data_IF_912863376658
#
_entry.id   IF_912863376658
#
_cell.length_a   1.000
_cell.length_b   1.000
_cell.length_c   1.000
_cell.angle_alpha   90.00
_cell.angle_beta   90.00
_cell.angle_gamma   90.00
#
_symmetry.space_group_name_H-M   'P 1'
#
loop_
_entity.id
_entity.type
_entity.pdbx_description
1 polymer ?
#
# COMPACT_ATOMS: atom_id res chain seq x y z
N UNK A 1 4.02 -3.01 7.33
CA UNK A 1 4.74 -2.01 5.99
C UNK A 1 5.28 -3.54 5.43
N UNK A 2 4.93 -3.63 4.24
CA UNK A 2 5.50 -4.98 2.99
C UNK A 2 5.81 -3.87 1.77
N UNK A 3 7.18 -3.94 1.94
CA UNK A 3 8.03 -3.03 1.06
C UNK A 3 8.39 -3.52 -0.52
N UNK A 4 8.87 -5.32 -0.14
CA UNK A 4 8.97 -5.88 -0.92
C UNK A 4 7.56 -6.75 -1.75
N UNK A 5 7.12 -6.75 -0.93
CA UNK A 5 5.45 -7.86 -1.30
C UNK A 5 4.97 -6.71 -2.07
N UNK A 6 4.59 -5.18 -1.78
CA UNK A 6 4.32 -4.18 -2.64
C UNK A 6 4.80 -3.95 -3.95
N UNK A 7 6.28 -3.64 -3.96
CA UNK A 7 6.67 -3.48 -4.92
C UNK A 7 6.98 -4.87 -6.00
N UNK A 8 7.01 -5.70 -5.54
CA UNK A 8 7.64 -6.81 -6.04
C UNK A 8 6.66 -7.91 -6.56
N UNK A 9 5.38 -8.23 -6.10
CA UNK A 9 4.19 -8.73 -6.57
C UNK A 9 3.23 -7.45 -7.06
N UNK A 10 3.37 -6.25 -6.65
CA UNK A 10 2.04 -5.28 -7.31
C UNK A 10 2.47 -5.01 -8.43
N UNK A 11 4.36 -4.74 -8.84
CA UNK A 11 4.58 -4.49 -10.44
C UNK A 11 3.99 -5.48 -11.20
N UNK A 12 3.90 -6.79 -10.83
CA UNK A 12 3.92 -8.49 -11.34
C UNK A 12 2.29 -8.63 -11.63
N UNK A 13 1.74 -7.76 -10.74
CA UNK A 13 -0.11 -8.05 -10.80
C UNK A 13 -0.46 -7.22 -12.16
N UNK A 14 0.76 -6.34 -13.08
CA UNK A 14 0.34 -5.15 -13.94
C UNK A 14 0.61 -5.97 -15.16
N UNK A 15 -0.12 -6.77 -16.63
CA UNK A 15 0.58 -6.90 -17.51
C UNK A 15 1.58 -6.49 -18.00
N UNK A 16 2.71 -7.51 -18.24
CA UNK A 16 4.04 -7.26 -18.42
C UNK A 16 4.20 -6.46 -19.84
N UNK A 17 2.79 -6.71 -20.47
CA UNK A 17 2.99 -5.13 -22.03
C UNK A 17 3.24 -4.12 -21.57
N UNK A 18 2.27 -3.77 -20.30
CA UNK A 18 1.98 -2.34 -20.33
C UNK A 18 3.12 -2.07 -19.32
N UNK A 19 3.40 -2.74 -18.03
CA UNK A 19 4.97 -2.36 -17.28
C UNK A 19 6.02 -2.18 -18.02
N UNK A 20 6.17 -3.10 -19.29
CA UNK A 20 7.57 -3.12 -19.19
C UNK A 20 7.38 -1.26 -20.41
N UNK A 21 6.61 -0.52 -20.31
CA UNK A 21 6.10 0.62 -21.35
C UNK A 21 5.84 1.60 -20.33
N UNK A 22 6.19 1.50 -18.77
CA UNK A 22 5.65 2.70 -17.91
C UNK A 22 7.60 2.67 -17.28
N UNK A 23 7.74 3.97 -16.50
CA UNK A 23 8.93 4.16 -15.97
C UNK A 23 8.78 3.45 -14.98
N UNK A 24 9.72 2.58 -14.39
CA UNK A 24 9.72 1.68 -13.20
C UNK A 24 9.89 2.31 -12.01
N UNK A 25 10.36 3.66 -11.97
CA UNK A 25 10.95 4.26 -10.79
C UNK A 25 9.11 5.04 -10.35
N UNK A 26 8.52 5.09 -11.07
CA UNK A 26 7.60 5.88 -10.69
C UNK A 26 6.11 4.46 -10.22
N UNK A 27 5.69 3.31 -11.12
CA UNK A 27 5.31 2.65 -10.65
C UNK A 27 5.67 1.76 -9.18
N UNK A 28 6.82 1.72 -9.10
CA UNK A 28 7.10 1.23 -7.62
C UNK A 28 6.97 2.08 -6.65
N UNK A 29 6.96 3.57 -6.85
CA UNK A 29 6.54 4.78 -5.96
C UNK A 29 5.12 5.11 -6.04
N UNK A 30 4.13 4.34 -7.12
CA UNK A 30 2.77 4.09 -7.32
C UNK A 30 2.37 3.12 -5.94
N UNK A 31 3.32 1.86 -5.70
CA UNK A 31 3.01 0.63 -5.07
C UNK A 31 3.26 1.36 -3.68
N UNK A 32 4.35 1.66 -3.22
CA UNK A 32 4.31 2.16 -1.69
C UNK A 32 3.90 3.46 -1.55
N UNK A 33 3.52 4.34 -2.30
CA UNK A 33 2.92 5.52 -1.95
C UNK A 33 1.34 6.08 -0.84
N UNK A 34 0.77 4.89 -0.78
CA UNK A 34 0.10 4.34 -0.20
C UNK A 34 0.33 4.74 1.39
N UNK A 35 1.53 3.43 1.65
CA UNK A 35 1.97 2.78 2.58
C UNK A 35 2.87 4.42 3.66
N UNK A 36 3.32 5.10 2.65
CA UNK A 36 4.08 6.11 2.78
C UNK A 36 3.11 7.20 3.06
N UNK A 37 2.33 7.17 2.62
CA UNK A 37 1.46 8.50 3.55
C UNK A 37 0.20 7.87 4.86
N UNK A 38 -0.16 6.76 4.47
CA UNK A 38 -1.18 6.08 5.42
C UNK A 38 -0.39 5.49 6.93
N UNK A 39 0.92 5.58 6.94
CA UNK A 39 1.78 5.16 8.08
C UNK A 39 1.52 6.77 9.18
N UNK A 40 2.66 6.91 8.48
CA UNK A 40 2.87 8.66 9.37
C UNK A 40 1.37 9.40 9.56
N UNK A 41 0.10 9.40 9.04
CA UNK A 41 -1.20 9.52 9.13
C UNK A 41 -1.63 8.97 10.26
N UNK A 42 -1.79 7.24 10.36
CA UNK A 42 -1.58 6.66 11.70
C UNK A 42 -0.87 6.66 12.81
N UNK A 43 0.46 6.85 12.48
CA UNK A 43 1.28 7.22 13.58
C UNK A 43 0.80 8.26 14.48
N UNK A 44 0.62 9.67 13.60
CA UNK A 44 0.27 10.59 13.98
C UNK A 44 -1.41 10.64 14.89
N UNK A 45 -2.19 9.90 14.18
CA UNK A 45 -3.28 9.76 14.74
C UNK A 45 -3.20 8.76 16.06
N UNK A 46 -2.51 7.69 16.12
CA UNK A 46 -2.19 7.45 17.33
C UNK A 46 -1.24 7.81 18.32
N UNK A 47 -0.49 8.76 17.99
CA UNK A 47 0.61 10.01 19.35
C UNK A 47 -0.79 10.82 19.26
N UNK A 48 -1.68 11.24 18.99
CA UNK A 48 -2.48 12.44 18.55
C UNK A 48 -4.27 12.08 19.75
N UNK A 49 -4.09 10.54 20.12
CA UNK A 49 -4.82 9.76 20.85
C UNK A 49 -6.42 9.75 20.08
N UNK A 50 -5.94 9.20 18.92
CA UNK A 50 -7.72 9.51 17.65
C UNK A 50 -7.98 7.79 18.35
N UNK A 51 -8.98 7.53 19.05
CA UNK A 51 -8.94 6.43 19.58
C UNK A 51 -10.57 5.77 18.92
N UNK A 52 -10.64 5.28 18.29
CA UNK A 52 -11.76 4.44 18.06
C UNK A 52 -11.23 2.95 17.54
N UNK A 53 -11.93 1.77 17.72
CA UNK A 53 -12.33 0.38 17.18
C UNK A 53 -12.25 0.44 15.60
N UNK A 54 -12.28 1.60 15.00
CA UNK A 54 -12.38 1.89 13.54
C UNK A 54 -10.89 1.78 13.41
N UNK A 55 -9.87 2.11 14.16
CA UNK A 55 -8.57 2.21 13.83
C UNK A 55 -7.68 0.99 14.08
N UNK A 56 -8.24 0.07 14.06
CA UNK A 56 -7.89 -1.89 14.88
C UNK A 56 -6.46 -2.03 13.13
N UNK A 57 -6.54 -0.80 12.28
CA UNK A 57 -5.76 -1.59 11.14
C UNK A 57 -4.94 -0.37 10.95
N UNK A 58 -3.71 -0.21 10.51
CA UNK A 58 -3.05 0.64 9.74
C UNK A 58 -3.67 0.97 8.00
N UNK A 59 -4.87 -0.30 7.78
CA UNK A 59 -4.80 -0.21 6.07
C UNK A 59 -5.45 0.37 6.18
N UNK A 60 -5.95 2.22 5.52
CA UNK A 60 -6.55 2.83 5.20
C UNK A 60 -7.26 3.30 4.12
N UNK A 61 -8.29 1.67 3.67
CA UNK A 61 -8.62 1.45 2.23
C UNK A 61 -9.01 2.72 1.61
N UNK A 62 -10.34 3.16 2.52
CA UNK A 62 -10.94 4.56 1.74
C UNK A 62 -9.81 5.58 1.39
N UNK A 63 -8.70 6.14 2.15
CA UNK A 63 -7.49 6.74 1.50
C UNK A 63 -7.07 6.55 0.58
N UNK A 64 -6.18 5.44 0.44
CA UNK A 64 -5.79 4.16 -0.42
C UNK A 64 -6.67 4.62 -2.26
N UNK A 65 -7.78 3.91 -1.66
CA UNK A 65 -9.23 4.11 -2.58
C UNK A 65 -9.22 5.42 -3.53
N UNK A 66 -9.21 6.85 -3.03
CA UNK A 66 -9.29 8.05 -3.03
C UNK A 66 -7.77 8.81 -3.77
N UNK A 67 -6.98 8.15 -3.17
CA UNK A 67 -6.28 8.35 -3.75
C UNK A 67 -5.59 7.78 -5.23
N UNK A 68 -5.98 6.47 -5.35
CA UNK A 68 -6.00 5.89 -6.75
C UNK A 68 -6.85 6.70 -7.28
N UNK A 69 -8.28 6.92 -7.41
CA UNK A 69 -9.30 7.85 -8.03
C UNK A 69 -8.59 9.01 -8.48
N UNK A 70 -8.00 9.87 -7.23
CA UNK A 70 -7.08 11.30 -7.67
C UNK A 70 -6.08 11.14 -8.95
N UNK A 71 -4.94 10.06 -8.60
CA UNK A 71 -3.96 9.71 -9.52
C UNK A 71 -4.59 9.27 -10.61
N UNK A 72 -5.99 8.65 -10.68
CA UNK A 72 -6.35 8.54 -12.18
C UNK A 72 -6.86 9.73 -12.97
N UNK A 73 -7.36 10.66 -12.24
CA UNK A 73 -7.86 11.50 -12.78
C UNK A 73 -6.66 12.43 -12.93
N UNK A 74 -5.49 12.23 -12.29
CA UNK A 74 -4.64 13.39 -12.36
C UNK A 74 -3.87 12.67 -13.98
N UNK A 75 -3.70 11.55 -13.88
CA UNK A 75 -2.67 10.89 -15.04
C UNK A 75 -4.11 10.92 -16.16
N UNK A 76 -5.11 10.77 -15.81
CA UNK A 76 -6.28 11.40 -17.11
C UNK A 76 -5.75 12.67 -17.52
N UNK A 77 -5.76 13.46 -17.43
CA UNK A 77 -5.82 15.30 -17.12
C UNK A 77 -4.29 15.79 -17.79
N UNK A 78 -3.27 14.72 -17.52
CA UNK A 78 -1.96 15.76 -17.44
C UNK A 78 -1.12 14.77 -18.40
N UNK A 79 -1.38 13.19 -18.72
CA UNK A 79 -1.17 12.50 -19.46
C UNK A 79 0.53 12.04 -19.31
N UNK A 80 1.28 12.58 -17.93
CA UNK A 80 2.59 12.29 -18.00
C UNK A 80 2.98 10.95 -17.47
N UNK A 81 3.76 10.30 -18.04
CA UNK A 81 4.65 8.95 -17.96
C UNK A 81 4.44 8.35 -16.52
N UNK A 82 4.80 9.71 -15.62
CA UNK A 82 4.62 9.03 -14.14
C UNK A 82 3.63 9.02 -13.53
N UNK A 83 2.69 9.96 -13.50
CA UNK A 83 1.54 9.73 -12.93
C UNK A 83 0.46 8.42 -13.92
N UNK A 84 0.96 8.11 -14.94
CA UNK A 84 0.04 7.02 -15.16
C UNK A 84 0.59 5.83 -14.81
N UNK A 85 2.48 6.12 -14.44
CA UNK A 85 2.52 4.62 -13.72
C UNK A 85 2.03 4.48 -12.80
N UNK A 86 2.29 5.73 -11.45
CA UNK A 86 1.49 5.86 -10.46
C UNK A 86 0.20 5.21 -10.31
N UNK A 87 -0.52 5.95 -11.48
CA UNK A 87 -2.13 5.33 -11.40
C UNK A 87 -2.04 3.54 -11.90
N UNK A 88 -1.35 2.72 -11.86
CA UNK A 88 -1.07 1.44 -12.33
C UNK A 88 -0.74 0.93 -11.16
N UNK A 89 0.01 1.47 -10.38
CA UNK A 89 0.97 1.26 -9.25
C UNK A 89 0.00 1.06 -7.96
N UNK A 90 -1.00 1.98 -7.55
CA UNK A 90 -1.51 2.73 -6.71
C UNK A 90 -2.88 1.71 -6.42
N UNK A 91 -3.54 1.16 -7.29
CA UNK A 91 -4.45 0.54 -7.03
C UNK A 91 -3.97 -1.12 -6.66
N UNK A 92 -2.65 -1.61 -7.18
CA UNK A 92 -1.81 -2.83 -6.80
C UNK A 92 -1.98 -2.96 -5.16
N UNK A 93 -1.46 -1.71 -4.81
CA UNK A 93 -1.51 -1.42 -3.26
C UNK A 93 -2.74 -1.94 -2.58
N UNK A 94 -4.07 -1.40 -3.14
CA UNK A 94 -5.21 -1.74 -2.08
C UNK A 94 -5.48 -3.29 -2.90
N UNK A 95 -5.14 -3.94 -3.77
CA UNK A 95 -5.15 -5.47 -3.91
C UNK A 95 -4.86 -5.92 -3.13
N UNK A 96 -3.84 -5.29 -2.57
CA UNK A 96 -2.29 -6.35 -1.51
C UNK A 96 -3.18 -6.54 -0.41
N UNK A 97 -3.41 -5.11 0.03
CA UNK A 97 -4.22 -4.81 1.39
C UNK A 97 -5.11 -5.81 1.95
N UNK A 98 -6.00 -5.54 0.69
CA UNK A 98 -7.76 -6.78 0.92
C UNK A 98 -7.02 -8.16 1.28
N UNK A 99 -6.48 -8.58 -0.01
CA UNK A 99 -5.98 -9.78 0.41
C UNK A 99 -5.21 -10.39 1.24
N UNK A 100 -4.07 -9.29 2.08
CA UNK A 100 -3.73 -9.92 3.05
C UNK A 100 -4.35 -9.92 4.57
N UNK A 101 -5.97 -8.50 4.47
CA UNK A 101 -6.44 -8.29 5.39
C UNK A 101 -7.34 -9.49 5.29
N UNK A 102 -7.44 -10.09 4.28
CA UNK A 102 -8.19 -11.36 4.27
C UNK A 102 -7.37 -12.42 5.10
N UNK A 103 -6.73 -12.73 3.99
CA UNK A 103 -5.47 -13.93 4.82
C UNK A 103 -5.41 -13.81 6.31
N UNK A 104 -5.46 -12.80 7.08
CA UNK A 104 -4.99 -12.05 8.46
C UNK A 104 -6.54 -12.49 9.33
N UNK A 105 -7.95 -13.20 8.59
CA UNK A 105 -8.56 -13.05 9.12
C UNK A 105 -9.27 -11.56 9.44
N UNK A 106 -8.93 -10.47 9.08
CA UNK A 106 -9.68 -9.08 9.17
C UNK A 106 -10.90 -8.82 8.57
N UNK A 107 -11.85 -8.12 9.43
CA UNK A 107 -13.16 -7.36 8.66
C UNK A 107 -13.51 -6.21 8.52
N UNK A 108 -13.88 -6.13 7.25
CA UNK A 108 -14.46 -5.16 5.94
C UNK A 108 -14.60 -4.10 6.39
N UNK A 109 -14.40 -3.60 7.52
CA UNK A 109 -15.19 -2.52 8.22
C UNK A 109 -15.10 -1.30 8.34
N UNK A 110 -13.80 -0.87 7.82
CA UNK A 110 -13.31 0.70 7.82
C UNK A 110 -13.29 2.13 6.84
N UNK A 111 -14.67 1.21 6.18
CA UNK A 111 -14.72 1.96 4.49
C UNK A 111 -15.03 3.75 4.81
N UNK A 112 -16.13 3.62 5.78
CA UNK A 112 -16.89 5.35 5.82
C UNK A 112 -16.27 6.52 6.30
N UNK A 113 -15.11 6.29 7.62
CA UNK A 113 -15.10 7.40 9.03
C UNK A 113 -13.50 8.14 7.72
N UNK A 114 -12.65 7.29 6.75
CA UNK A 114 -11.41 7.58 6.78
C UNK A 114 -11.53 8.60 5.53
N UNK A 115 -12.49 8.42 4.46
CA UNK A 115 -12.72 9.08 3.22
C UNK A 115 -12.37 10.93 3.03
N UNK A 116 -12.95 11.06 4.33
CA UNK A 116 -13.16 12.46 4.69
C UNK A 116 -12.43 12.68 6.18
N UNK A 117 -11.51 12.05 6.59
CA UNK A 117 -10.17 12.55 7.65
C UNK A 117 -9.54 13.71 7.02
N UNK A 118 -9.05 14.69 7.74
CA UNK A 118 -9.31 15.46 8.70
C UNK A 118 -10.88 15.42 9.63
N UNK A 119 -11.71 16.04 8.07
CA UNK A 119 -12.72 16.66 8.54
C UNK A 119 -14.01 16.22 8.74
N UNK A 120 -14.33 14.72 8.39
CA UNK A 120 -15.15 14.29 10.00
C UNK A 120 -14.06 13.51 11.18
N UNK A 121 -14.11 14.02 12.25
CA UNK A 121 -13.79 13.62 12.96
C UNK A 121 -14.61 13.09 13.72
N UNK A 122 -14.83 11.75 13.74
CA UNK A 122 -15.71 11.15 14.74
C UNK A 122 -15.62 11.32 16.23
N UNK A 123 -16.30 12.04 17.12
CA UNK A 123 -15.30 12.40 18.63
C UNK A 123 -15.02 11.30 19.20
N UNK A 124 -13.13 11.65 19.13
CA UNK A 124 -12.79 10.51 19.27
C UNK A 124 -12.57 10.24 21.21
N UNK A 125 -13.21 9.06 20.90
CA UNK A 125 -13.48 8.26 22.40
C UNK A 125 -12.32 7.81 23.28
N UNK A 126 -11.50 8.22 23.81
CA UNK A 126 -10.32 8.01 24.63
C UNK A 126 -10.19 6.63 25.09
N UNK A 127 -9.29 5.45 24.06
CA UNK A 127 -8.63 4.08 24.59
C UNK A 127 -7.63 3.93 23.28
N UNK A 128 -6.23 4.18 24.66
CA UNK A 128 -4.82 3.91 23.79
C UNK A 128 -4.85 2.74 23.25
N UNK A 129 -4.00 2.31 22.34
CA UNK A 129 -4.00 0.64 21.21
C UNK A 129 -2.67 0.48 21.67
N UNK A 130 -2.59 -0.44 21.40
CA UNK A 130 -0.77 -0.80 21.95
C UNK A 130 0.62 -0.32 21.09
N UNK A 131 1.69 -0.18 22.02
CA UNK A 131 2.64 0.51 21.27
C UNK A 131 3.18 -0.08 19.84
N UNK A 132 3.88 0.98 18.81
CA UNK A 132 3.81 0.79 17.91
C UNK A 132 5.07 -0.22 17.48
N UNK A 133 6.08 -0.79 18.58
CA UNK A 133 7.13 -2.00 18.43
C UNK A 133 6.24 -3.67 18.55
N UNK A 134 4.80 -3.28 19.35
CA UNK A 134 3.86 -4.39 19.71
C UNK A 134 3.57 -4.75 18.11
N UNK A 135 3.01 -3.45 17.23
CA UNK A 135 2.35 -4.26 15.97
C UNK A 135 2.85 -4.54 14.88
N UNK A 136 4.46 -4.02 15.31
CA UNK A 136 5.48 -4.26 14.53
C UNK A 136 5.90 -5.78 14.80
N UNK A 137 5.79 -6.17 16.00
CA UNK A 137 6.30 -7.88 16.32
C UNK A 137 5.39 -8.63 15.91
N UNK A 138 3.87 -8.14 16.28
CA UNK A 138 3.10 -8.95 15.36
C UNK A 138 2.89 -9.34 13.94
N UNK A 139 3.32 -8.28 13.21
CA UNK A 139 3.68 -8.16 11.59
C UNK A 139 4.66 -9.58 11.64
N UNK A 140 5.98 -8.88 12.15
CA UNK A 140 7.07 -9.74 11.84
C UNK A 140 6.96 -11.59 12.02
N UNK A 141 5.63 -11.82 12.87
CA UNK A 141 5.37 -13.15 13.36
C UNK A 141 4.21 -13.85 12.37
N UNK A 142 4.18 -12.98 11.28
CA UNK A 142 2.76 -13.04 10.60
C UNK A 142 3.63 -14.09 9.38
N UNK A 143 3.00 -15.21 9.23
CA UNK A 143 3.56 -16.14 7.72
C UNK A 143 3.02 -15.55 6.36
N UNK A 144 1.80 -15.02 7.00
CA UNK A 144 1.46 -13.56 5.42
C UNK A 144 2.30 -12.93 5.04
N UNK A 145 2.44 -12.60 6.27
CA UNK A 145 3.59 -11.54 5.69
C UNK A 145 4.93 -11.88 5.46
N UNK A 146 5.77 -12.87 6.24
CA UNK A 146 6.89 -13.53 5.61
C UNK A 146 7.20 -14.15 4.23
N UNK A 147 5.74 -14.30 3.81
CA UNK A 147 5.43 -15.14 2.71
C UNK A 147 5.48 -13.96 1.93
N UNK A 148 4.67 -13.21 1.59
CA UNK A 148 4.91 -11.63 0.98
C UNK A 148 5.92 -10.77 0.41
N UNK A 149 6.80 -10.58 1.89
CA UNK A 149 7.84 -10.28 1.23
C UNK A 149 9.02 -11.03 0.74
N UNK A 150 8.98 -12.72 0.90
CA UNK A 150 9.80 -13.47 0.35
C UNK A 150 9.60 -13.32 -1.19
N UNK A 151 8.51 -13.64 -1.36
CA UNK A 151 7.93 -13.27 -3.21
C UNK A 151 8.20 -12.40 -4.17
N UNK A 152 7.78 -11.11 -3.07
CA UNK A 152 8.13 -9.98 -3.60
C UNK A 152 10.07 -9.39 -4.21
N UNK A 153 10.34 -9.95 -2.61
CA UNK A 153 11.87 -9.91 -3.02
C UNK A 153 12.32 -10.87 -3.83
N UNK A 154 11.92 -11.87 -4.31
CA UNK A 154 12.00 -13.25 -5.54
C UNK A 154 11.85 -12.23 -6.70
N UNK A 155 10.99 -11.69 -6.70
CA UNK A 155 10.11 -11.51 -8.03
C UNK A 155 11.03 -10.07 -8.35
N UNK A 156 11.52 -9.47 -7.75
CA UNK A 156 12.39 -8.00 -8.00
C UNK A 156 13.79 -8.81 -8.33
N UNK A 157 14.20 -9.57 -7.39
CA UNK A 157 15.52 -10.53 -8.01
C UNK A 157 15.51 -11.05 -9.50
N UNK A 158 14.70 -11.10 -9.52
CA UNK A 158 14.03 -12.33 -11.17
C UNK A 158 14.34 -11.06 -12.21
N UNK A 159 13.42 -10.22 -11.99
CA UNK A 159 13.57 -8.88 -12.66
C UNK A 159 15.32 -8.29 -13.01
N UNK A 160 15.76 -8.80 -12.16
CA UNK A 160 17.33 -8.03 -12.09
C UNK A 160 18.24 -8.36 -12.78
N UNK A 161 18.10 -9.96 -12.59
CA UNK A 161 18.82 -10.73 -13.16
C UNK A 161 18.65 -11.00 -14.57
N UNK A 162 17.30 -10.88 -14.84
CA UNK A 162 17.05 -10.91 -16.38
C UNK A 162 17.42 -9.59 -16.94
N UNK A 163 17.27 -8.30 -16.49
CA UNK A 163 17.83 -6.83 -16.65
C UNK A 163 19.27 -7.13 -17.45
N UNK A 164 20.43 -7.55 -16.60
CA UNK A 164 21.33 -7.68 -16.37
C UNK A 164 21.56 -8.88 -18.21
N UNK A 165 20.88 -10.03 -18.05
CA UNK A 165 21.14 -10.72 -19.14
C UNK A 165 20.95 -10.06 -20.70
N UNK A 166 19.58 -9.43 -20.70
CA UNK A 166 19.71 -8.66 -21.86
C UNK A 166 20.58 -7.50 -21.77
N UNK A 167 21.61 -7.08 -21.26
CA UNK A 167 22.50 -5.66 -21.24
C UNK A 167 23.73 -6.12 -21.68
N UNK A 168 24.17 -7.88 -21.78
CA UNK A 168 25.49 -8.34 -21.60
C UNK A 168 25.27 -9.28 -23.37
N UNK A 169 23.73 -9.26 -23.53
CA UNK A 169 23.94 -9.40 -25.30
C UNK A 169 23.34 -8.18 -26.09
#
# INVERSE_FOLDING_TARGET
MFPLGHVGIGTHLIPRRLRDRLPWRWLALGCLLPDVIDKPIWVVAQYLGAESQQFDTARMFGHTAFLAFAMVVAAWRWRTSALVAMAYGIPTHLVLDVITDKGMGGGWGVWKSWLFWPFEIPRLGILMVASPLHELALELHSTVYIAGESIGAALLLWDLIRSRRRRAE
#
